data_IF_356632373452
#
_entry.id   IF_356632373452
#
_cell.length_a   1.000
_cell.length_b   1.000
_cell.length_c   1.000
_cell.angle_alpha   90.00
_cell.angle_beta   90.00
_cell.angle_gamma   90.00
#
_symmetry.space_group_name_H-M   'P 1'
#
loop_
_entity.id
_entity.type
_entity.pdbx_description
1 polymer ?
#
# COMPACT_ATOMS: atom_id res chain seq x y z
N UNK A 1 -41.60 28.44 10.41
CA UNK A 1 -40.67 28.16 11.60
C UNK A 1 -39.36 28.69 11.08
N UNK A 2 -38.20 28.91 11.56
CA UNK A 2 -36.93 29.23 11.07
C UNK A 2 -36.48 28.22 10.98
N UNK A 3 -35.28 28.24 9.78
CA UNK A 3 -35.05 26.87 9.76
C UNK A 3 -33.47 27.31 10.41
N UNK A 4 -32.95 26.05 11.03
CA UNK A 4 -31.42 26.37 12.45
C UNK A 4 -30.38 26.41 10.92
N UNK A 5 -29.41 27.31 11.27
CA UNK A 5 -28.42 26.92 10.54
C UNK A 5 -27.51 26.99 11.03
N UNK A 6 -26.22 26.72 10.96
CA UNK A 6 -25.35 25.81 11.40
C UNK A 6 -23.79 27.06 11.06
N UNK A 7 -22.85 27.85 11.77
CA UNK A 7 -22.24 28.62 11.24
C UNK A 7 -20.98 27.93 11.87
N UNK A 8 -19.85 27.60 10.31
CA UNK A 8 -18.84 27.08 10.13
C UNK A 8 -17.68 27.35 9.64
N UNK A 9 -16.59 27.58 10.02
CA UNK A 9 -15.62 28.26 9.76
C UNK A 9 -15.19 27.49 8.15
N UNK A 10 -14.99 28.72 7.22
CA UNK A 10 -14.40 28.35 5.80
C UNK A 10 -13.34 27.40 5.80
N UNK A 11 -12.42 27.46 6.81
CA UNK A 11 -11.46 26.65 6.61
C UNK A 11 -11.93 25.01 7.44
N UNK A 12 -12.93 24.64 8.03
CA UNK A 12 -13.48 23.79 8.74
C UNK A 12 -14.26 23.37 7.68
N UNK A 13 -15.14 24.21 6.91
CA UNK A 13 -16.08 23.66 5.83
C UNK A 13 -15.56 22.74 5.10
N UNK A 14 -14.18 23.90 4.03
CA UNK A 14 -13.27 22.89 2.77
C UNK A 14 -12.69 21.51 3.72
N UNK A 15 -12.25 21.95 5.35
CA UNK A 15 -11.73 20.75 5.24
C UNK A 15 -12.72 19.50 5.73
N UNK A 16 -13.66 19.81 6.26
CA UNK A 16 -14.73 18.68 6.26
C UNK A 16 -15.44 18.17 4.76
N UNK A 17 -15.58 19.27 3.51
CA UNK A 17 -15.73 18.83 2.25
C UNK A 17 -14.68 17.82 1.74
N UNK A 18 -13.19 17.66 1.97
CA UNK A 18 -12.11 17.29 1.38
C UNK A 18 -12.37 16.08 2.10
N UNK A 19 -12.70 15.74 3.37
CA UNK A 19 -12.68 14.43 4.04
C UNK A 19 -13.65 13.64 3.27
N UNK A 20 -14.73 14.29 2.91
CA UNK A 20 -15.84 13.61 2.04
C UNK A 20 -15.72 12.22 1.46
N UNK A 21 -14.31 12.52 0.54
CA UNK A 21 -13.24 12.30 -0.50
C UNK A 21 -14.59 12.08 -2.14
N UNK A 22 -15.55 12.98 -1.89
CA UNK A 22 -16.55 13.42 -3.29
C UNK A 22 -15.53 14.41 -4.00
N UNK A 23 -16.17 13.60 -5.26
CA UNK A 23 -15.92 15.06 -6.17
C UNK A 23 -16.34 15.85 -6.11
N UNK A 24 -16.23 17.35 -6.90
CA UNK A 24 -16.97 18.30 -6.90
C UNK A 24 -18.34 18.09 -7.49
N UNK A 25 -18.24 17.45 -8.44
CA UNK A 25 -19.59 17.05 -9.41
C UNK A 25 -20.40 16.24 -8.11
N UNK A 26 -20.35 15.32 -7.63
CA UNK A 26 -20.52 14.89 -6.47
C UNK A 26 -21.53 16.12 -5.15
N UNK A 27 -20.41 16.46 -4.76
CA UNK A 27 -20.78 17.39 -3.52
C UNK A 27 -21.56 18.31 -3.82
N UNK A 28 -21.86 19.40 -5.28
CA UNK A 28 -22.82 19.43 -5.81
C UNK A 28 -24.05 18.95 -6.28
N UNK A 29 -24.09 17.56 -5.99
CA UNK A 29 -24.98 16.89 -6.28
C UNK A 29 -25.45 16.39 -4.95
N UNK A 30 -24.68 15.99 -3.88
CA UNK A 30 -25.35 16.39 -2.51
C UNK A 30 -25.58 17.03 -2.04
N UNK A 31 -24.89 18.35 -2.26
CA UNK A 31 -24.98 19.65 -1.22
C UNK A 31 -25.34 20.69 -2.33
N UNK A 32 -26.44 20.73 -3.31
CA UNK A 32 -26.66 21.56 -4.23
C UNK A 32 -25.99 23.51 -3.71
N UNK A 33 -26.07 23.69 -2.51
CA UNK A 33 -25.42 24.89 -2.24
C UNK A 33 -24.15 25.20 -1.30
N UNK A 34 -23.29 23.78 -2.07
CA UNK A 34 -21.95 23.70 -1.30
C UNK A 34 -21.13 25.11 -1.57
N UNK A 35 -20.85 25.28 -3.05
CA UNK A 35 -20.64 26.87 -3.05
C UNK A 35 -20.78 27.86 -2.58
N UNK A 36 -22.21 28.13 -2.44
CA UNK A 36 -22.72 29.42 -1.58
C UNK A 36 -22.31 29.62 -0.22
N UNK A 37 -22.03 28.33 0.52
CA UNK A 37 -21.37 27.75 1.62
C UNK A 37 -19.80 28.29 1.68
N UNK A 38 -19.06 27.96 0.43
CA UNK A 38 -17.82 28.24 1.08
C UNK A 38 -17.63 29.95 0.43
N UNK A 39 -18.55 30.22 -0.21
CA UNK A 39 -18.45 31.98 -0.53
C UNK A 39 -18.98 32.43 0.70
N UNK A 40 -19.43 32.00 1.80
CA UNK A 40 -20.53 32.61 3.34
C UNK A 40 -21.85 33.24 2.60
N UNK A 41 -22.45 33.00 1.07
CA UNK A 41 -23.37 33.42 0.91
C UNK A 41 -24.87 32.74 1.55
N UNK A 42 -24.20 31.58 1.92
CA UNK A 42 -25.48 31.17 2.49
C UNK A 42 -24.87 30.04 3.67
N UNK A 43 -25.52 29.46 4.54
CA UNK A 43 -25.16 28.69 5.77
C UNK A 43 -25.54 27.28 5.38
N UNK A 44 -25.23 25.94 5.50
CA UNK A 44 -25.89 24.82 6.39
C UNK A 44 -26.92 24.93 7.07
N UNK A 45 -28.40 24.44 6.59
CA UNK A 45 -29.23 23.80 7.92
C UNK A 45 -28.19 22.86 8.71
N UNK A 46 -28.83 22.27 10.02
CA UNK A 46 -28.68 21.41 10.76
C UNK A 46 -28.34 20.17 10.41
N UNK A 47 -29.57 20.01 9.56
CA UNK A 47 -29.37 18.41 9.19
C UNK A 47 -28.76 18.50 8.17
N UNK A 48 -27.91 19.42 7.08
CA UNK A 48 -27.14 19.39 6.33
C UNK A 48 -25.75 19.56 6.75
N UNK A 49 -25.55 19.66 8.19
CA UNK A 49 -24.27 19.93 8.59
C UNK A 49 -24.36 18.41 9.43
N UNK A 50 -24.83 18.03 9.78
CA UNK A 50 -24.71 16.33 10.42
C UNK A 50 -24.65 15.63 8.85
N UNK A 51 -25.51 15.81 7.72
CA UNK A 51 -24.84 15.01 7.03
C UNK A 51 -23.57 15.29 6.53
N UNK A 52 -23.10 16.12 6.70
CA UNK A 52 -21.66 16.46 6.00
C UNK A 52 -21.06 15.90 7.00
N UNK A 53 -20.90 16.08 8.23
CA UNK A 53 -20.22 15.23 9.52
C UNK A 53 -20.23 13.83 9.46
N UNK A 54 -21.20 13.32 8.78
CA UNK A 54 -21.57 11.78 8.73
C UNK A 54 -21.10 10.86 7.32
N UNK A 55 -20.85 12.07 6.11
CA UNK A 55 -20.30 11.81 5.19
C UNK A 55 -18.67 11.90 5.69
N UNK A 56 -18.17 13.29 6.30
CA UNK A 56 -16.63 13.72 6.33
C UNK A 56 -16.36 12.27 7.40
N UNK A 57 -17.11 11.67 8.36
CA UNK A 57 -16.87 10.95 9.24
C UNK A 57 -16.07 11.61 10.50
N UNK A 58 -17.05 12.58 10.61
CA UNK A 58 -16.04 13.40 11.67
C UNK A 58 -17.26 13.88 13.14
N UNK A 59 -17.42 13.65 14.03
CA UNK A 59 -18.50 14.19 15.39
C UNK A 59 -18.70 15.68 15.26
N UNK A 60 -20.13 15.85 14.94
CA UNK A 60 -21.13 17.13 14.27
C UNK A 60 -19.98 18.31 15.27
N UNK A 61 -19.57 18.17 16.36
CA UNK A 61 -19.30 19.34 17.27
C UNK A 61 -17.85 19.62 16.76
N UNK A 62 -17.42 18.72 15.56
CA UNK A 62 -15.87 19.52 14.93
C UNK A 62 -16.16 20.59 13.93
N UNK A 63 -17.04 20.22 13.44
CA UNK A 63 -17.52 21.15 12.68
C UNK A 63 -17.87 23.04 13.43
N UNK A 64 -18.03 22.99 14.43
CA UNK A 64 -18.21 24.32 15.13
C UNK A 64 -16.83 24.34 16.30
N UNK A 65 -16.03 24.40 15.32
CA UNK A 65 -14.70 24.64 15.81
C UNK A 65 -14.13 25.86 14.84
N UNK A 66 -13.38 26.60 15.84
CA UNK A 66 -12.09 27.91 15.00
C UNK A 66 -11.58 27.74 13.72
N UNK A 67 -10.76 25.86 13.82
CA UNK A 67 -10.20 25.31 12.93
C UNK A 67 -10.19 24.05 12.83
N UNK A 68 -9.66 23.27 11.94
CA UNK A 68 -9.63 22.15 11.37
C UNK A 68 -8.38 21.28 12.57
N UNK A 69 -9.44 20.40 13.31
CA UNK A 69 -8.47 19.30 14.74
C UNK A 69 -8.34 17.92 13.64
N UNK A 70 -7.16 17.72 13.92
CA UNK A 70 -7.45 15.88 13.81
C UNK A 70 -7.98 14.98 14.50
N UNK A 71 -7.70 13.32 14.65
CA UNK A 71 -8.74 12.77 15.07
C UNK A 71 -7.83 12.40 16.56
N UNK A 72 -8.22 12.63 17.30
CA UNK A 72 -8.29 12.16 18.90
C UNK A 72 -8.92 10.94 18.43
N UNK A 73 -7.32 9.94 18.76
CA UNK A 73 -7.60 7.91 19.35
C UNK A 73 -6.86 8.13 20.69
N UNK A 74 -7.14 7.12 21.31
CA UNK A 74 -6.69 7.10 22.93
C UNK A 74 -5.39 6.41 22.98
N UNK A 75 -4.21 6.73 22.24
CA UNK A 75 -3.18 5.98 22.38
C UNK A 75 -2.18 7.28 22.03
N UNK A 76 -1.47 7.32 23.36
CA UNK A 76 -0.54 8.42 23.92
C UNK A 76 0.33 8.84 23.04
N UNK A 77 0.74 8.23 22.42
CA UNK A 77 2.67 8.38 22.18
C UNK A 77 3.09 8.56 20.56
N UNK A 78 2.13 8.14 19.10
CA UNK A 78 2.30 8.79 18.16
C UNK A 78 1.82 10.00 17.90
N UNK A 79 1.05 10.75 18.27
CA UNK A 79 0.30 11.53 18.44
C UNK A 79 1.02 13.15 17.92
N UNK A 80 1.79 13.77 18.10
CA UNK A 80 2.33 15.38 17.43
C UNK A 80 2.96 15.21 16.42
N UNK A 81 3.38 14.44 15.69
CA UNK A 81 4.37 14.52 14.32
C UNK A 81 3.74 14.00 13.28
N UNK A 82 3.04 13.30 13.13
CA UNK A 82 2.03 12.34 12.41
C UNK A 82 0.55 12.81 12.02
N UNK A 83 -0.22 13.71 12.88
CA UNK A 83 -1.51 14.12 12.46
C UNK A 83 -1.17 14.74 11.67
N UNK A 84 -0.11 16.12 11.40
CA UNK A 84 -0.15 17.20 10.47
C UNK A 84 0.07 16.54 9.41
N UNK A 85 0.71 15.41 9.05
CA UNK A 85 1.27 14.05 8.18
C UNK A 85 -0.23 13.81 7.33
N UNK A 86 -1.01 13.58 7.97
CA UNK A 86 -2.64 12.93 7.86
C UNK A 86 -3.59 13.86 7.06
N UNK A 87 -3.31 15.28 7.52
CA UNK A 87 -4.38 16.13 7.12
C UNK A 87 -4.48 16.74 5.83
N UNK A 88 -4.98 15.86 4.76
CA UNK A 88 -5.24 15.99 3.38
C UNK A 88 -5.70 14.49 2.69
N UNK A 89 -5.42 13.63 3.62
CA UNK A 89 -5.98 12.06 2.81
C UNK A 89 -7.34 11.63 3.70
N UNK A 90 -8.30 11.21 2.65
CA UNK A 90 -9.77 10.55 3.14
C UNK A 90 -9.42 9.49 4.69
N UNK A 91 -10.90 10.14 5.23
CA UNK A 91 -10.99 9.24 6.19
C UNK A 91 -10.50 7.43 6.20
N UNK A 92 -10.92 7.29 4.68
CA UNK A 92 -10.85 5.77 4.45
C UNK A 92 -9.40 4.97 4.35
N UNK A 93 -8.52 5.92 4.00
CA UNK A 93 -7.20 6.21 3.73
C UNK A 93 -6.24 5.76 5.52
N UNK A 94 -6.67 7.33 6.06
CA UNK A 94 -6.29 7.45 7.28
C UNK A 94 -6.71 6.36 8.44
N UNK A 95 -8.06 5.57 8.22
CA UNK A 95 -8.52 4.36 8.88
C UNK A 95 -7.43 2.95 8.20
N UNK A 96 -6.88 2.79 7.21
CA UNK A 96 -5.83 2.04 6.57
C UNK A 96 -4.54 1.65 7.36
N UNK A 97 -4.16 3.32 7.00
CA UNK A 97 -2.33 3.91 7.56
C UNK A 97 -2.84 3.32 9.36
N UNK A 98 -3.67 4.00 9.99
CA UNK A 98 -3.88 3.55 11.27
C UNK A 98 -3.48 2.04 11.69
N UNK A 99 -4.71 1.09 10.86
CA UNK A 99 -5.17 -0.27 11.15
C UNK A 99 -3.56 -0.65 10.53
N UNK A 100 -2.60 -0.23 9.40
CA UNK A 100 -1.23 -0.66 9.25
C UNK A 100 -0.36 -0.48 10.78
N UNK A 101 -0.20 0.92 11.03
CA UNK A 101 0.72 1.25 12.16
C UNK A 101 0.14 0.42 13.11
N UNK A 102 -1.20 0.27 13.64
CA UNK A 102 -1.32 -0.39 15.01
C UNK A 102 -0.66 -2.12 14.52
N UNK A 103 -0.78 -2.66 13.68
CA UNK A 103 -0.26 -3.82 13.22
C UNK A 103 1.54 -3.76 12.99
N UNK A 104 1.60 -2.92 12.78
CA UNK A 104 3.14 -2.86 12.95
C UNK A 104 3.73 -2.50 14.51
N UNK A 105 3.45 -1.55 14.99
CA UNK A 105 3.69 -1.45 16.22
C UNK A 105 3.17 -2.02 17.27
N UNK A 106 2.22 -3.41 17.13
CA UNK A 106 2.26 -4.62 17.93
C UNK A 106 3.32 -5.25 17.52
N UNK A 107 3.67 -5.70 16.45
CA UNK A 107 4.69 -6.54 15.91
C UNK A 107 6.17 -6.00 15.97
N UNK A 108 6.32 -5.18 15.98
CA UNK A 108 7.48 -4.43 16.57
C UNK A 108 8.32 -4.91 17.88
N UNK A 109 7.14 -4.90 18.68
CA UNK A 109 7.01 -4.30 20.54
C UNK A 109 7.37 -6.19 20.92
N UNK A 110 6.69 -7.54 19.92
CA UNK A 110 6.40 -8.32 20.08
C UNK A 110 8.02 -9.03 19.51
N UNK A 111 8.46 -8.65 18.44
CA UNK A 111 9.63 -8.96 18.22
C UNK A 111 10.84 -8.34 18.74
N UNK A 112 10.99 -7.31 19.04
CA UNK A 112 11.77 -7.11 20.56
C UNK A 112 11.84 -7.75 21.46
N UNK A 113 10.48 -8.11 22.15
CA UNK A 113 10.37 -8.62 23.23
C UNK A 113 10.71 -10.63 22.94
N UNK A 114 11.13 -10.77 22.01
CA UNK A 114 11.31 -12.38 21.58
C UNK A 114 12.54 -12.44 21.07
N UNK A 115 13.10 -11.65 20.33
CA UNK A 115 14.24 -11.32 20.06
C UNK A 115 14.78 -11.83 18.46
N UNK A 116 13.50 -11.35 17.87
CA UNK A 116 13.46 -11.32 15.97
C UNK A 116 13.81 -10.44 15.46
N UNK A 117 14.95 -10.65 14.66
CA UNK A 117 15.85 -9.46 14.20
C UNK A 117 14.85 -9.02 13.16
N UNK A 118 15.06 -7.66 12.86
CA UNK A 118 14.46 -6.94 11.63
C UNK A 118 14.96 -6.98 10.15
N UNK A 119 14.40 -6.71 8.97
CA UNK A 119 14.89 -6.72 7.90
C UNK A 119 16.12 -6.69 7.67
N UNK A 120 17.94 -6.97 7.17
CA UNK A 120 18.66 -6.32 6.81
C UNK A 120 18.08 -5.30 5.80
N UNK A 121 17.64 -5.70 4.97
CA UNK A 121 17.36 -4.91 3.79
C UNK A 121 16.73 -3.90 4.12
N UNK A 122 16.36 -3.14 4.84
CA UNK A 122 15.97 -1.68 5.66
C UNK A 122 17.20 -1.10 6.31
N UNK A 123 16.92 0.00 5.84
CA UNK A 123 18.23 1.17 5.28
C UNK A 123 19.33 0.52 5.08
N UNK A 124 18.95 -0.32 3.77
CA UNK A 124 20.51 -0.80 3.41
C UNK A 124 20.74 0.15 2.24
N UNK A 125 20.54 1.34 1.66
CA UNK A 125 20.83 1.83 0.94
C UNK A 125 20.73 3.17 1.56
N UNK A 126 21.54 4.34 0.86
CA UNK A 126 21.62 5.83 1.12
C UNK A 126 21.09 5.87 -0.03
N UNK A 127 20.71 7.91 0.03
CA UNK A 127 20.46 8.29 -0.87
C UNK A 127 21.37 8.66 -2.71
N UNK A 128 22.19 8.60 -2.01
CA UNK A 128 23.72 8.54 -3.24
C UNK A 128 23.78 7.17 -3.67
N UNK A 129 23.19 6.37 -3.13
CA UNK A 129 23.71 4.77 -3.57
C UNK A 129 22.72 4.59 -4.80
N UNK A 130 23.66 4.13 -6.13
CA UNK A 130 22.23 3.57 -7.23
C UNK A 130 21.37 3.07 -7.36
N UNK A 131 20.21 3.89 -7.39
CA UNK A 131 19.01 2.98 -7.73
C UNK A 131 19.38 1.35 -8.21
N UNK A 132 19.44 1.05 -9.50
CA UNK A 132 20.32 0.16 -10.18
C UNK A 132 21.04 -0.42 -8.92
N UNK A 133 22.34 -0.63 -8.43
CA UNK A 133 23.16 -1.21 -7.41
C UNK A 133 22.04 -1.62 -6.33
N UNK A 134 21.21 -1.25 -5.42
CA UNK A 134 20.84 -1.29 -4.66
C UNK A 134 19.33 -2.36 -4.65
N UNK A 135 18.90 -1.89 -6.34
CA UNK A 135 17.87 -2.70 -6.97
C UNK A 135 18.47 -4.33 -6.48
N UNK A 136 19.94 -4.67 -7.06
CA UNK A 136 20.57 -5.57 -7.22
C UNK A 136 20.41 -6.31 -5.49
N UNK A 137 21.38 -5.38 -5.42
CA UNK A 137 21.61 -6.34 -3.65
C UNK A 137 19.90 -6.73 -3.27
N UNK A 138 18.99 -5.75 -3.55
CA UNK A 138 17.80 -6.36 -2.77
C UNK A 138 17.14 -7.37 -3.07
N UNK A 139 17.43 -7.86 -4.45
CA UNK A 139 17.36 -9.15 -5.26
C UNK A 139 18.29 -10.25 -4.32
N UNK A 140 19.25 -10.36 -4.39
CA UNK A 140 20.05 -11.22 -3.72
C UNK A 140 19.46 -10.90 -1.80
N UNK A 141 19.12 -10.18 -1.55
CA UNK A 141 18.83 -10.47 -0.29
C UNK A 141 17.54 -11.07 -0.37
N UNK A 142 16.46 -10.71 -1.06
CA UNK A 142 15.05 -12.04 -1.35
C UNK A 142 15.17 -12.85 -2.08
N UNK A 143 16.39 -13.71 -2.04
CA UNK A 143 17.02 -14.85 -3.10
C UNK A 143 16.80 -15.03 -4.21
N UNK A 144 16.49 -13.92 -5.11
CA UNK A 144 16.13 -13.86 -6.53
C UNK A 144 17.75 -13.97 -7.32
N UNK A 145 17.43 -14.94 -8.14
CA UNK A 145 18.65 -14.80 -9.11
C UNK A 145 18.62 -13.22 -9.81
N UNK A 146 20.25 -12.96 -9.86
CA UNK A 146 20.02 -11.56 -10.02
C UNK A 146 20.00 -11.03 -11.54
N UNK A 147 19.31 -12.25 -12.85
CA UNK A 147 19.64 -11.70 -13.82
C UNK A 147 18.35 -12.42 -14.66
N UNK A 148 17.29 -12.65 -13.68
CA UNK A 148 15.57 -13.21 -14.08
C UNK A 148 14.51 -12.54 -14.04
N UNK A 149 13.76 -13.03 -14.54
CA UNK A 149 12.22 -12.20 -14.60
C UNK A 149 11.59 -13.02 -13.12
N UNK A 150 11.08 -12.61 -12.29
CA UNK A 150 10.89 -13.16 -11.19
C UNK A 150 9.44 -14.38 -11.57
N UNK A 151 10.17 -15.95 -11.09
CA UNK A 151 9.60 -16.97 -11.64
C UNK A 151 7.99 -16.63 -11.28
N UNK A 152 7.22 -17.37 -12.13
CA UNK A 152 5.77 -18.07 -12.00
C UNK A 152 4.52 -17.02 -12.64
N UNK A 153 3.66 -17.67 -12.32
CA UNK A 153 2.62 -16.31 -13.14
C UNK A 153 1.85 -15.76 -12.26
N UNK A 154 1.91 -15.94 -10.80
CA UNK A 154 1.80 -15.21 -9.88
C UNK A 154 2.90 -14.29 -9.26
N UNK A 155 3.43 -13.23 -9.97
CA UNK A 155 4.80 -12.82 -9.27
C UNK A 155 4.45 -11.69 -8.73
N UNK A 156 3.15 -11.11 -8.12
CA UNK A 156 2.87 -9.97 -7.18
C UNK A 156 3.14 -11.06 -5.54
N UNK A 157 2.55 -12.08 -5.85
CA UNK A 157 2.45 -12.88 -4.46
C UNK A 157 3.69 -13.07 -4.44
N UNK A 158 4.64 -13.74 -5.35
CA UNK A 158 5.76 -14.47 -5.44
C UNK A 158 7.04 -13.47 -4.41
N UNK A 159 7.11 -12.23 -5.25
CA UNK A 159 7.45 -10.80 -4.48
C UNK A 159 7.09 -10.71 -3.03
N UNK A 160 5.94 -10.54 -2.60
CA UNK A 160 5.08 -10.21 -1.23
C UNK A 160 5.77 -11.89 -0.81
N UNK A 161 5.60 -13.06 -0.40
CA UNK A 161 6.24 -14.06 -0.02
C UNK A 161 8.03 -13.66 0.18
N UNK A 162 8.59 -13.51 -0.36
CA UNK A 162 10.10 -13.07 -0.23
C UNK A 162 10.66 -12.30 0.26
N UNK A 163 9.74 -11.26 0.42
CA UNK A 163 9.78 -9.92 1.25
C UNK A 163 9.31 -10.17 2.56
N UNK A 164 8.46 -10.74 3.01
CA UNK A 164 7.84 -11.47 4.09
C UNK A 164 9.23 -12.40 4.79
N UNK A 165 9.32 -13.49 3.89
CA UNK A 165 10.33 -14.33 4.50
C UNK A 165 11.79 -13.57 4.94
N UNK A 166 12.40 -12.76 4.08
CA UNK A 166 13.38 -11.73 5.12
C UNK A 166 12.94 -10.75 6.18
N UNK A 167 11.72 -10.74 6.35
CA UNK A 167 11.17 -9.99 7.89
C UNK A 167 10.41 -8.88 7.39
N UNK A 168 9.92 -8.73 6.61
CA UNK A 168 9.38 -7.22 5.87
C UNK A 168 7.30 -7.74 6.20
N UNK A 169 6.50 -7.21 7.17
CA UNK A 169 5.58 -7.23 7.10
C UNK A 169 4.59 -6.80 5.22
N UNK A 170 4.19 -7.76 5.14
CA UNK A 170 3.42 -7.16 3.59
C UNK A 170 1.75 -7.18 3.61
N UNK A 171 1.05 -6.31 3.51
CA UNK A 171 -0.08 -6.15 3.59
C UNK A 171 -0.66 -5.75 2.23
N UNK A 172 -1.48 -6.88 1.89
CA UNK A 172 -2.23 -6.43 0.59
C UNK A 172 -3.67 -6.49 0.39
N UNK A 173 -4.75 -4.86 0.15
CA UNK A 173 -5.83 -5.26 0.35
C UNK A 173 -6.65 -4.10 -0.64
N UNK A 174 -7.58 -4.24 -0.91
CA UNK A 174 -8.34 -3.13 -2.07
C UNK A 174 -9.62 -2.54 -1.14
N UNK A 175 -9.84 -3.45 -0.20
CA UNK A 175 -11.11 -2.85 0.73
C UNK A 175 -10.50 -2.00 2.23
N UNK A 176 -11.18 -1.14 2.64
CA UNK A 176 -10.89 -0.59 4.05
C UNK A 176 -11.89 -1.63 5.16
N UNK A 177 -11.01 -2.34 6.09
CA UNK A 177 -11.18 -3.05 7.25
C UNK A 177 -11.90 -4.49 6.34
N UNK A 178 -13.11 -4.67 6.92
CA UNK A 178 -13.98 -5.76 6.01
C UNK A 178 -15.11 -5.42 4.94
N UNK A 179 -15.35 -4.29 5.07
CA UNK A 179 -16.32 -3.42 4.00
C UNK A 179 -16.43 -3.77 2.63
N UNK A 180 -16.92 -4.88 1.79
CA UNK A 180 -17.06 -5.20 0.79
C UNK A 180 -17.69 -4.07 -0.31
N UNK A 181 -17.88 -2.84 0.56
CA UNK A 181 -18.50 -1.83 -0.47
C UNK A 181 -17.26 -0.67 -0.12
N UNK A 182 -16.16 -0.50 0.96
CA UNK A 182 -16.06 0.62 0.64
C UNK A 182 -14.09 0.27 0.01
N UNK A 183 -14.43 -0.12 -1.20
CA UNK A 183 -13.13 0.31 -1.81
C UNK A 183 -11.89 1.01 -2.43
N UNK A 184 -10.84 0.85 -2.08
CA UNK A 184 -9.67 1.75 -1.95
C UNK A 184 -9.54 2.77 -3.65
N UNK A 185 -9.54 3.78 -4.01
CA UNK A 185 -9.11 4.29 -4.90
C UNK A 185 -7.89 4.64 -5.55
N UNK A 186 -7.95 3.66 -6.72
CA UNK A 186 -6.28 3.86 -6.97
C UNK A 186 -5.34 5.39 -7.57
N UNK A 187 -6.51 6.32 -7.31
CA UNK A 187 -6.23 7.68 -7.91
C UNK A 187 -5.73 8.13 -6.09
N UNK A 188 -5.97 7.90 -5.22
CA UNK A 188 -5.56 8.79 -3.89
C UNK A 188 -4.19 7.62 -3.28
N UNK A 189 -3.93 6.29 -3.68
CA UNK A 189 -2.74 5.63 -3.24
C UNK A 189 -3.00 4.03 -3.80
N UNK A 190 -1.71 4.09 -4.06
CA UNK A 190 -1.39 2.81 -4.91
C UNK A 190 -0.58 2.04 -3.91
N UNK A 191 0.43 2.22 -3.06
CA UNK A 191 0.99 1.64 -1.46
C UNK A 191 1.62 2.45 -0.86
N UNK A 192 1.79 2.03 0.04
CA UNK A 192 2.92 2.92 1.29
C UNK A 192 3.82 1.82 1.88
N UNK A 193 4.88 2.65 2.58
CA UNK A 193 5.73 1.97 3.59
C UNK A 193 5.68 2.98 5.06
N UNK A 194 5.64 2.06 5.66
CA UNK A 194 5.50 2.31 7.31
C UNK A 194 7.04 1.84 7.92
N UNK A 195 7.83 2.23 8.84
CA UNK A 195 9.09 1.63 9.47
C UNK A 195 8.70 2.21 10.99
N UNK A 196 9.26 1.34 11.87
CA UNK A 196 9.14 1.54 13.46
C UNK A 196 10.44 0.72 13.85
N UNK A 197 10.97 1.05 14.81
CA UNK A 197 12.83 1.00 14.70
C UNK A 197 13.47 0.09 13.54
N UNK A 198 13.42 -0.95 14.07
CA UNK A 198 14.02 -2.25 13.13
C UNK A 198 13.13 -2.71 11.85
N UNK A 199 11.80 -2.60 12.30
CA UNK A 199 10.99 -3.13 11.56
C UNK A 199 10.14 -2.20 10.15
N UNK A 200 9.42 -2.59 9.10
CA UNK A 200 8.76 -2.17 8.68
C UNK A 200 7.65 -2.72 8.29
N UNK A 201 6.37 -2.30 7.51
CA UNK A 201 5.45 -2.67 7.03
C UNK A 201 5.31 -1.93 5.52
N UNK A 202 4.56 -3.00 4.22
CA UNK A 202 4.60 -2.71 2.94
C UNK A 202 3.31 -2.83 2.72
N UNK A 203 2.50 -1.76 2.30
CA UNK A 203 0.88 -2.24 1.73
C UNK A 203 0.67 -1.97 0.54
N UNK A 204 0.64 -2.72 -0.32
CA UNK A 204 -0.04 -2.39 -1.24
C UNK A 204 -1.54 -2.82 -2.05
N UNK A 205 -2.31 -1.46 -2.57
CA UNK A 205 -3.25 -1.10 -3.12
C UNK A 205 -3.92 -2.33 -4.27
N UNK A 206 -4.70 -3.33 -4.20
CA UNK A 206 -4.98 -4.21 -5.18
C UNK A 206 -6.01 -4.54 -6.16
N UNK A 207 -6.19 -2.95 -5.85
CA UNK A 207 -7.66 -2.84 -6.90
C UNK A 207 -7.03 -2.19 -8.27
N UNK A 208 -6.12 -2.36 -8.30
CA UNK A 208 -4.92 -2.21 -9.63
C UNK A 208 -4.60 -2.96 -10.59
N UNK A 209 -4.51 -3.43 -11.53
CA UNK A 209 -3.54 -4.34 -12.40
C UNK A 209 -2.63 -5.39 -11.94
N UNK A 210 -2.72 -6.40 -12.03
CA UNK A 210 -1.45 -7.01 -11.56
C UNK A 210 0.12 -6.39 -12.12
N UNK A 211 0.34 -5.93 -12.33
CA UNK A 211 1.50 -5.32 -13.56
C UNK A 211 1.88 -3.94 -12.33
N UNK A 212 0.70 -3.16 -12.40
CA UNK A 212 0.95 -2.12 -11.30
C UNK A 212 0.67 -2.69 -9.85
N UNK A 213 0.40 -3.49 -9.52
CA UNK A 213 0.36 -3.69 -8.06
C UNK A 213 1.75 -4.21 -7.60
N UNK A 214 2.75 -5.35 -8.78
CA UNK A 214 3.87 -5.78 -8.75
C UNK A 214 4.85 -4.64 -8.80
N UNK A 215 4.45 -3.24 -9.84
CA UNK A 215 5.18 -2.49 -9.92
C UNK A 215 5.74 -1.52 -8.19
N UNK A 216 4.04 -1.66 -7.51
CA UNK A 216 3.86 -0.82 -6.68
C UNK A 216 4.71 -1.64 -5.18
N UNK A 217 4.46 -2.31 -5.70
CA UNK A 217 5.46 -3.45 -4.32
C UNK A 217 6.85 -3.62 -4.32
N UNK A 218 7.27 -3.35 -5.32
CA UNK A 218 8.94 -3.04 -5.73
C UNK A 218 9.26 -1.74 -5.23
N UNK A 219 8.20 -0.74 -5.86
CA UNK A 219 8.78 0.50 -5.58
C UNK A 219 8.28 0.93 -4.22
N UNK A 220 7.67 0.48 -3.36
CA UNK A 220 8.02 0.28 -1.23
C UNK A 220 8.70 -0.69 -1.29
N UNK A 221 9.45 -1.47 -1.72
CA UNK A 221 10.87 -2.28 -1.09
C UNK A 221 11.82 -1.44 -1.23
N UNK A 222 11.68 -0.40 -2.72
CA UNK A 222 12.91 0.72 -2.81
C UNK A 222 12.63 2.03 -1.53
N UNK A 223 11.96 1.90 -0.98
CA UNK A 223 11.26 2.70 0.17
C UNK A 223 11.87 2.12 1.80
N UNK A 224 12.05 0.98 1.56
CA UNK A 224 12.30 -0.08 2.28
C UNK A 224 14.08 0.06 2.36
N UNK A 225 15.01 0.13 0.91
CA UNK A 225 15.54 -0.41 1.22
C UNK A 225 16.62 1.56 1.66
N UNK A 226 15.89 2.55 0.82
CA UNK A 226 16.27 3.90 1.38
C UNK A 226 16.02 4.26 3.11
N UNK A 227 15.26 3.43 3.75
CA UNK A 227 14.61 3.85 4.88
C UNK A 227 13.88 4.79 5.84
N UNK A 228 13.04 4.86 4.18
CA UNK A 228 11.91 6.86 4.16
C UNK A 228 10.49 6.12 3.87
N UNK A 229 9.83 6.31 5.13
CA UNK A 229 8.38 6.09 4.87
C UNK A 229 8.00 6.70 3.26
N UNK A 230 7.30 6.21 2.84
CA UNK A 230 6.45 6.33 1.55
C UNK A 230 5.20 7.51 1.70
N UNK A 231 4.63 8.24 2.24
CA UNK A 231 3.88 8.90 3.10
C UNK A 231 4.37 10.41 3.46
N UNK A 232 5.18 11.08 2.94
CA UNK A 232 6.24 11.87 3.89
C UNK A 232 5.84 13.40 2.47
N UNK A 233 5.38 14.63 3.21
CA UNK A 233 5.81 15.41 2.56
C UNK A 233 6.25 16.57 2.34
N UNK A 234 7.54 16.60 1.68
CA UNK A 234 8.64 17.14 1.53
C UNK A 234 9.20 17.48 -0.01
N UNK A 235 10.26 18.40 0.01
CA UNK A 235 10.88 18.50 -1.33
C UNK A 235 11.85 17.54 -2.13
N UNK A 236 12.39 17.23 -0.94
CA UNK A 236 13.21 15.82 -0.94
C UNK A 236 12.22 14.44 -1.75
N UNK A 237 11.29 14.27 -1.41
CA UNK A 237 9.87 13.09 -2.08
C UNK A 237 9.91 12.93 -3.69
N UNK A 238 9.90 13.98 -4.28
CA UNK A 238 10.50 13.52 -5.80
C UNK A 238 11.51 13.50 -6.17
N UNK A 239 12.70 13.22 -5.17
CA UNK A 239 14.17 12.88 -5.61
C UNK A 239 13.43 11.59 -5.17
N UNK A 240 13.46 11.08 -3.60
CA UNK A 240 13.13 9.74 -3.65
C UNK A 240 12.17 8.79 -4.03
N UNK A 241 11.08 9.33 -4.80
CA UNK A 241 10.11 8.78 -5.67
C UNK A 241 10.85 8.71 -6.96
N UNK A 242 11.44 9.42 -7.46
CA UNK A 242 12.25 9.08 -8.60
C UNK A 242 13.23 8.06 -8.47
N UNK A 243 13.42 7.69 -7.18
CA UNK A 243 14.96 6.76 -6.99
C UNK A 243 14.10 5.76 -7.23
N UNK A 244 13.07 5.83 -6.27
CA UNK A 244 12.38 4.45 -5.77
C UNK A 244 11.46 3.78 -7.10
N UNK A 245 11.50 4.73 -7.92
CA UNK A 245 10.72 4.30 -9.61
C UNK A 245 11.93 3.30 -10.61
N UNK A 246 12.79 4.10 -10.10
CA UNK A 246 14.46 3.50 -11.19
C UNK A 246 14.52 2.02 -10.67
N UNK A 247 14.82 2.34 -9.17
CA UNK A 247 15.23 1.19 -8.04
C UNK A 247 13.86 -0.43 -8.56
N UNK A 248 12.53 0.06 -8.31
CA UNK A 248 11.45 -1.14 -8.89
C UNK A 248 11.84 -1.20 -10.46
N UNK A 249 12.07 -0.67 -11.38
CA UNK A 249 12.36 -0.86 -12.75
C UNK A 249 13.17 -1.30 -12.85
N UNK A 250 14.72 -1.68 -12.34
CA UNK A 250 15.68 -2.27 -12.06
C UNK A 250 15.46 -3.53 -11.72
N UNK A 251 15.29 -3.46 -10.90
CA UNK A 251 14.63 -4.54 -9.57
C UNK A 251 13.68 -5.88 -10.55
N UNK A 252 12.33 -5.16 -11.23
CA UNK A 252 11.91 -6.44 -11.83
C UNK A 252 12.41 -6.74 -13.30
N UNK A 253 12.91 -5.68 -13.84
CA UNK A 253 13.46 -5.89 -15.57
C UNK A 253 14.97 -5.80 -15.07
N UNK A 254 15.88 -6.53 -14.57
CA UNK A 254 17.66 -6.43 -14.84
C UNK A 254 17.48 -6.10 -15.87
N UNK A 255 18.84 -5.33 -16.41
CA UNK A 255 19.34 -4.90 -17.41
C UNK A 255 19.79 -5.97 -18.21
N UNK A 256 20.90 -7.03 -17.55
CA UNK A 256 21.04 -8.24 -18.23
C UNK A 256 20.31 -9.13 -18.55
N UNK A 257 19.21 -9.20 -18.00
CA UNK A 257 18.00 -10.38 -18.27
C UNK A 257 16.91 -9.53 -19.60
N UNK A 258 17.06 -7.97 -19.88
CA UNK A 258 16.06 -7.55 -20.59
C UNK A 258 17.11 -7.61 -21.96
N UNK A 259 18.25 -7.06 -21.62
CA UNK A 259 19.63 -7.40 -22.87
C UNK A 259 19.64 -8.64 -23.38
N UNK A 260 19.77 -9.48 -22.68
CA UNK A 260 19.84 -11.06 -23.65
C UNK A 260 18.41 -11.76 -24.34
N UNK A 261 17.43 -11.09 -23.39
CA UNK A 261 16.04 -11.39 -24.25
C UNK A 261 15.81 -10.50 -25.58
N UNK A 262 16.42 -9.03 -25.75
CA UNK A 262 16.21 -8.42 -26.61
C UNK A 262 15.98 -8.88 -27.70
N UNK A 263 15.80 -9.15 -28.91
CA UNK A 263 15.63 -9.73 -30.46
C UNK A 263 15.16 -8.38 -31.61
N UNK A 264 16.85 -7.95 -31.83
CA UNK A 264 17.13 -6.96 -32.81
C UNK A 264 16.47 -7.39 -34.50
N UNK A 265 15.96 -8.19 -34.17
CA UNK A 265 14.99 -8.75 -35.26
C UNK A 265 13.92 -8.28 -35.37
N UNK A 266 13.15 -8.30 -34.49
CA UNK A 266 12.03 -8.44 -34.09
C UNK A 266 11.68 -6.46 -33.87
N UNK A 267 10.38 -6.19 -34.68
CA UNK A 267 10.59 -4.98 -34.20
C UNK A 267 10.21 -4.10 -32.67
N UNK A 268 10.50 -3.36 -32.42
CA UNK A 268 10.47 -2.26 -31.10
C UNK A 268 9.08 -2.71 -30.33
N UNK A 269 8.09 -2.45 -31.04
CA UNK A 269 6.75 -2.89 -30.36
C UNK A 269 6.43 -4.92 -30.09
N UNK A 270 6.87 -5.26 -30.54
CA UNK A 270 7.27 -6.61 -30.67
C UNK A 270 8.55 -7.12 -29.26
N UNK A 271 9.27 -6.49 -29.27
CA UNK A 271 10.31 -6.62 -28.04
C UNK A 271 9.71 -6.18 -26.40
N UNK A 272 9.04 -4.96 -27.38
CA UNK A 272 8.35 -3.86 -25.96
C UNK A 272 7.28 -5.25 -25.56
N UNK A 273 6.10 -5.55 -25.85
CA UNK A 273 5.18 -6.57 -25.66
C UNK A 273 6.01 -8.04 -25.78
N UNK A 274 6.74 -8.44 -26.10
CA UNK A 274 7.20 -9.79 -25.47
C UNK A 274 7.85 -9.69 -24.20
N UNK A 275 8.45 -8.16 -23.81
CA UNK A 275 9.50 -8.40 -22.82
C UNK A 275 8.49 -7.88 -21.75
N UNK A 276 7.53 -6.86 -21.88
CA UNK A 276 6.55 -6.70 -20.49
C UNK A 276 5.53 -7.98 -20.08
N UNK A 277 5.63 -9.05 -20.82
CA UNK A 277 4.95 -9.99 -20.58
C UNK A 277 5.80 -10.76 -19.34
N UNK A 278 6.90 -11.43 -19.91
CA UNK A 278 8.37 -11.93 -19.77
C UNK A 278 8.63 -11.26 -18.21
N UNK A 279 8.45 -10.05 -17.90
CA UNK A 279 8.46 -9.59 -16.92
C UNK A 279 7.65 -9.17 -15.65
N UNK A 280 5.89 -8.99 -16.26
CA UNK A 280 5.20 -8.46 -15.64
C UNK A 280 5.02 -7.09 -15.32
N UNK A 281 5.22 -5.95 -16.37
CA UNK A 281 5.51 -4.56 -15.75
C UNK A 281 4.68 -4.26 -17.50
N UNK A 282 4.17 -3.03 -17.36
CA UNK A 282 3.23 -2.21 -18.63
C UNK A 282 3.96 -2.24 -19.45
N UNK A 283 3.86 -2.36 -20.83
CA UNK A 283 4.31 -1.95 -22.14
C UNK A 283 5.06 -0.37 -22.10
N UNK A 284 4.64 0.53 -21.40
CA UNK A 284 4.65 1.88 -21.32
C UNK A 284 5.94 1.92 -20.15
N UNK A 285 6.03 1.03 -19.17
CA UNK A 285 7.07 0.29 -18.25
C UNK A 285 8.43 0.13 -19.02
N UNK A 286 7.92 -0.93 -19.73
CA UNK A 286 9.05 -1.61 -20.58
C UNK A 286 9.90 -0.70 -21.34
N UNK A 287 8.90 -0.11 -22.31
CA UNK A 287 9.56 1.23 -23.11
C UNK A 287 10.33 2.10 -22.77
N UNK A 288 10.03 2.54 -21.13
CA UNK A 288 10.88 3.50 -20.65
C UNK A 288 11.88 2.61 -19.89
N UNK A 289 11.95 1.29 -19.24
CA UNK A 289 12.95 0.80 -19.23
C UNK A 289 14.26 0.44 -20.01
N UNK A 290 13.52 0.14 -21.91
CA UNK A 290 14.35 0.23 -22.30
C UNK A 290 15.67 1.22 -23.00
N UNK A 291 14.44 2.12 -22.74
CA UNK A 291 15.34 3.46 -23.08
C UNK A 291 16.22 3.59 -21.90
N UNK A 292 16.01 3.62 -20.24
CA UNK A 292 16.76 3.53 -19.42
C UNK A 292 18.20 2.85 -19.29
N UNK A 293 18.26 1.92 -20.37
CA UNK A 293 19.51 1.02 -20.64
C UNK A 293 19.88 1.51 -21.63
N UNK A 294 19.70 2.22 -22.29
CA UNK A 294 20.45 2.78 -24.06
C UNK A 294 20.11 1.61 -24.97
N UNK A 295 19.10 0.96 -24.64
CA UNK A 295 18.79 0.10 -25.81
C UNK A 295 17.67 0.62 -27.18
N UNK A 296 17.33 1.72 -27.01
CA UNK A 296 16.50 2.47 -27.79
C UNK A 296 16.98 3.99 -27.61
N UNK A 297 16.68 4.48 -28.46
CA UNK A 297 16.49 6.13 -28.81
C UNK A 297 15.45 6.90 -28.43
N UNK A 298 15.19 8.18 -27.95
CA UNK A 298 14.58 8.83 -27.43
C UNK A 298 13.24 8.95 -28.62
N UNK A 299 13.90 9.05 -30.29
CA UNK A 299 12.72 8.92 -31.41
C UNK A 299 12.23 7.62 -31.42
N UNK A 300 12.92 6.52 -31.44
CA UNK A 300 11.85 5.75 -30.89
C UNK A 300 11.21 4.97 -30.03
N UNK A 301 11.24 5.39 -28.78
CA UNK A 301 10.63 5.32 -27.86
C UNK A 301 9.34 6.50 -28.05
N UNK A 302 9.60 7.56 -28.73
CA UNK A 302 8.13 8.28 -28.71
C UNK A 302 7.19 7.71 -29.74
N UNK A 303 7.99 7.27 -31.23
CA UNK A 303 7.33 6.60 -31.67
C UNK A 303 6.57 5.63 -31.43
N UNK A 304 7.07 4.65 -30.53
CA UNK A 304 6.51 3.55 -30.40
C UNK A 304 4.94 3.72 -29.35
N UNK A 305 5.77 4.66 -27.70
CA UNK A 305 4.80 5.36 -26.92
C UNK A 305 3.46 5.98 -27.26
N UNK A 306 3.22 6.73 -28.28
CA UNK A 306 2.35 6.81 -29.28
C UNK A 306 1.04 5.33 -29.34
N UNK A 307 1.89 4.23 -30.12
CA UNK A 307 1.40 3.38 -30.45
C UNK A 307 0.90 2.05 -29.15
N UNK A 308 1.35 2.51 -28.03
CA UNK A 308 1.36 2.22 -26.62
C UNK A 308 0.01 2.58 -26.35
N UNK A 309 -0.17 4.02 -26.19
CA UNK A 309 -1.58 4.95 -25.39
C UNK A 309 -2.38 4.46 -26.54
N UNK A 310 -2.49 4.66 -27.73
CA UNK A 310 -3.24 4.18 -28.73
C UNK A 310 -4.05 2.57 -28.32
N UNK A 311 -3.52 1.78 -28.36
CA UNK A 311 -3.97 0.81 -28.07
C UNK A 311 -4.10 0.36 -26.89
N UNK A 312 -4.05 1.04 -25.73
CA UNK A 312 -4.65 1.36 -23.68
C UNK A 312 -5.97 1.90 -23.84
N UNK A 313 -5.79 2.41 -24.65
CA UNK A 313 -7.38 3.40 -25.00
C UNK A 313 -8.20 2.28 -25.61
N UNK A 314 -8.03 1.33 -26.54
CA UNK A 314 -8.74 0.51 -27.39
C UNK A 314 -9.40 -1.11 -26.02
N UNK A 315 -8.55 -1.22 -25.26
CA UNK A 315 -8.41 -2.09 -24.18
C UNK A 315 -9.07 -2.08 -22.86
N UNK A 316 -9.15 -1.11 -22.94
CA UNK A 316 -10.51 -0.78 -21.62
C UNK A 316 -11.60 -1.15 -20.73
N UNK A 317 -11.43 -2.55 -21.09
CA UNK A 317 -12.71 -3.60 -20.06
C UNK A 317 -12.47 -5.17 -20.20
N UNK A 318 -11.96 -5.63 -19.16
CA UNK A 318 -12.11 -6.68 -18.83
C UNK A 318 -12.49 -6.91 -17.07
N UNK A 319 -13.47 -7.24 -16.49
CA UNK A 319 -13.35 -8.17 -15.41
C UNK A 319 -13.40 -9.45 -15.06
N UNK A 320 -12.22 -9.54 -14.37
CA UNK A 320 -12.06 -11.23 -13.39
C UNK A 320 -13.19 -11.77 -12.68
N UNK A 321 -13.33 -12.74 -12.70
CA UNK A 321 -14.48 -13.73 -12.05
C UNK A 321 -14.07 -14.03 -10.76
N UNK A 322 -14.45 -14.08 -9.78
CA UNK A 322 -14.52 -15.37 -8.54
C UNK A 322 -13.34 -14.83 -7.62
N UNK A 323 -14.26 -14.88 -6.43
CA UNK A 323 -13.36 -14.60 -5.00
C UNK A 323 -13.04 -15.80 -4.38
N UNK A 324 -11.60 -15.73 -3.84
CA UNK A 324 -10.95 -16.77 -3.19
C UNK A 324 -11.45 -16.73 -1.53
N UNK A 325 -11.22 -18.19 -0.83
CA UNK A 325 -11.88 -18.77 0.24
C UNK A 325 -11.84 -17.25 1.36
N UNK A 326 -12.78 -16.61 2.49
CA UNK A 326 -12.41 -15.65 3.06
C UNK A 326 -11.23 -15.60 4.24
N UNK A 327 -10.71 -17.10 4.52
CA UNK A 327 -9.17 -17.11 5.05
C UNK A 327 -8.07 -16.65 3.86
N UNK A 328 -7.89 -17.08 2.60
CA UNK A 328 -7.17 -16.90 1.78
C UNK A 328 -7.13 -15.08 1.57
N UNK A 329 -8.03 -14.52 1.82
CA UNK A 329 -8.59 -13.37 1.82
C UNK A 329 -7.90 -12.63 3.09
N UNK A 330 -7.83 -13.08 4.59
CA UNK A 330 -7.48 -12.47 5.46
C UNK A 330 -5.93 -12.71 5.12
N UNK A 331 -5.96 -14.04 5.39
CA UNK A 331 -4.57 -14.22 5.04
C UNK A 331 -3.34 -12.91 3.92
N UNK A 332 -3.75 -12.65 2.69
CA UNK A 332 -3.14 -12.20 1.89
C UNK A 332 -3.48 -10.45 2.00
N UNK A 333 -4.34 -10.52 2.99
CA UNK A 333 -4.37 -8.88 3.72
C UNK A 333 -3.98 -8.27 4.72
N UNK A 334 -3.34 -9.08 5.58
CA UNK A 334 -2.64 -8.66 6.91
C UNK A 334 -0.90 -8.71 6.27
N UNK A 335 -0.62 -9.83 5.38
CA UNK A 335 -0.29 -10.55 5.07
C UNK A 335 0.78 -12.32 5.78
N UNK A 336 1.20 -12.99 5.38
CA UNK A 336 1.82 -13.91 5.78
C UNK A 336 2.04 -14.11 7.05
N UNK A 337 3.32 -13.47 7.42
CA UNK A 337 4.38 -13.46 8.60
C UNK A 337 3.47 -12.75 9.85
N UNK A 338 2.62 -11.32 9.42
CA UNK A 338 2.09 -10.69 10.80
C UNK A 338 0.86 -12.28 11.37
N UNK A 339 -0.05 -12.66 10.06
CA UNK A 339 -0.94 -13.75 10.51
C UNK A 339 -0.14 -14.81 11.06
N UNK A 340 0.87 -15.46 11.11
CA UNK A 340 1.78 -16.54 11.31
C UNK A 340 1.56 -15.95 12.80
N UNK A 341 2.46 -14.90 12.95
CA UNK A 341 3.42 -14.67 14.08
C UNK A 341 1.63 -14.40 15.27
N UNK A 342 1.30 -13.63 14.96
CA UNK A 342 -0.34 -13.42 15.69
C UNK A 342 -0.91 -14.65 15.87
N UNK A 343 -1.01 -15.75 15.09
CA UNK A 343 -1.67 -16.71 15.67
C UNK A 343 -0.87 -17.43 16.70
N UNK A 344 0.64 -17.57 16.22
CA UNK A 344 1.36 -18.35 17.39
C UNK A 344 1.31 -17.78 18.60
N UNK A 345 1.25 -16.56 18.87
CA UNK A 345 1.27 -15.55 20.16
C UNK A 345 -0.36 -15.79 20.97
N UNK A 346 -1.32 -15.97 19.78
CA UNK A 346 -2.23 -16.39 20.71
C UNK A 346 -2.49 -17.56 21.33
N UNK A 347 -2.18 -18.49 20.24
CA UNK A 347 -2.12 -19.99 20.31
C UNK A 347 -1.07 -20.56 21.98
N UNK A 348 -0.07 -20.06 21.85
CA UNK A 348 0.66 -19.99 23.42
C UNK A 348 0.48 -18.97 24.13
N UNK A 349 -0.81 -18.42 24.20
CA UNK A 349 -1.53 -17.44 25.45
C UNK A 349 -0.57 -16.15 25.75
N UNK A 350 0.22 -15.80 24.81
CA UNK A 350 1.03 -14.86 25.09
C UNK A 350 0.27 -13.49 24.83
N UNK A 351 -0.94 -13.85 23.59
CA UNK A 351 -1.77 -12.82 23.82
C UNK A 351 -3.44 -13.12 23.74
N UNK A 352 -4.59 -12.56 24.38
CA UNK A 352 -5.55 -12.98 24.34
C UNK A 352 -5.91 -13.17 22.91
N UNK A 353 -6.65 -14.38 22.92
CA UNK A 353 -7.42 -14.48 21.18
C UNK A 353 -8.49 -12.87 20.42
N UNK A 354 -8.69 -12.29 22.03
CA UNK A 354 -9.68 -11.41 21.19
C UNK A 354 -8.94 -10.46 20.47
N UNK A 355 -7.81 -9.86 21.21
CA UNK A 355 -6.87 -8.94 20.31
C UNK A 355 -6.53 -9.50 19.20
N UNK A 356 -5.92 -11.00 19.25
CA UNK A 356 -5.58 -11.24 17.83
C UNK A 356 -6.53 -10.98 16.96
N UNK A 357 -7.88 -11.70 17.43
CA UNK A 357 -9.08 -11.01 16.20
C UNK A 357 -9.02 -9.66 15.91
N UNK A 358 -8.77 -8.95 16.31
CA UNK A 358 -8.75 -7.12 16.59
C UNK A 358 -7.83 -6.87 15.48
N UNK A 359 -6.29 -7.21 16.06
CA UNK A 359 -5.67 -7.17 14.98
C UNK A 359 -5.63 -7.41 13.57
N UNK A 360 -6.02 -8.78 12.87
CA UNK A 360 -6.31 -9.42 12.16
C UNK A 360 -7.07 -8.85 11.51
N UNK A 361 -8.34 -7.87 11.92
CA UNK A 361 -9.33 -7.20 11.57
C UNK A 361 -10.45 -8.43 11.51
N UNK A 362 -10.55 -9.44 12.52
CA UNK A 362 -11.42 -10.07 12.54
C UNK A 362 -12.93 -9.46 13.45
N UNK A 363 -13.89 -9.80 12.83
CA UNK A 363 -15.29 -9.35 13.77
C UNK A 363 -15.67 -9.76 15.20
N UNK A 364 -14.88 -11.00 15.32
CA UNK A 364 -15.10 -11.68 16.48
C UNK A 364 -14.25 -13.04 16.61
N UNK A 365 -14.23 -13.44 18.04
CA UNK A 365 -13.53 -14.54 18.28
C UNK A 365 -13.65 -15.95 17.62
N UNK A 366 -14.85 -16.20 17.18
CA UNK A 366 -15.56 -17.28 16.48
C UNK A 366 -15.17 -17.14 14.24
N UNK A 367 -14.97 -15.68 14.47
CA UNK A 367 -14.10 -15.12 12.95
C UNK A 367 -12.55 -15.95 13.22
N UNK A 368 -11.86 -15.67 13.96
CA UNK A 368 -10.34 -16.07 14.36
C UNK A 368 -10.20 -17.46 14.72
N UNK A 369 -10.91 -18.03 15.32
CA UNK A 369 -10.94 -20.18 15.45
C UNK A 369 -11.16 -20.68 14.21
N UNK A 370 -12.04 -19.92 13.35
CA UNK A 370 -12.68 -20.12 11.67
C UNK A 370 -11.38 -20.07 10.79
N UNK A 371 -10.92 -18.75 10.91
CA UNK A 371 -9.59 -18.30 10.38
C UNK A 371 -8.38 -19.27 10.74
N UNK A 372 -8.04 -19.82 11.61
CA UNK A 372 -6.76 -21.08 12.20
C UNK A 372 -7.11 -22.15 12.38
N UNK A 373 -8.52 -22.18 11.93
CA UNK A 373 -8.86 -23.98 11.74
C UNK A 373 -8.65 -24.67 10.47
N UNK A 374 -9.08 -23.07 9.56
CA UNK A 374 -8.63 -23.23 7.85
C UNK A 374 -7.59 -22.92 7.00
N UNK A 375 -6.65 -22.68 8.33
CA UNK A 375 -5.16 -22.38 8.13
C UNK A 375 -4.67 -23.52 8.17
N UNK A 376 -4.82 -24.33 8.51
CA UNK A 376 -4.45 -25.90 8.64
C UNK A 376 -3.27 -25.19 10.35
N UNK A 377 -3.12 -24.58 10.51
CA UNK A 377 -2.08 -23.98 11.36
C UNK A 377 -1.76 -25.23 12.66
N UNK A 378 -2.62 -26.12 13.01
CA UNK A 378 -2.19 -27.42 13.73
C UNK A 378 -1.24 -28.10 13.20
N UNK A 379 -1.07 -28.52 11.58
CA UNK A 379 -0.05 -29.20 11.20
C UNK A 379 1.30 -28.71 11.39
N UNK A 380 1.51 -27.11 11.18
CA UNK A 380 2.49 -26.25 10.90
C UNK A 380 3.14 -25.45 12.50
N UNK A 381 2.88 -25.59 13.31
CA UNK A 381 3.14 -25.51 14.30
C UNK A 381 4.75 -25.55 14.65
N UNK A 382 5.12 -27.14 14.55
CA UNK A 382 6.75 -27.64 13.98
C UNK A 382 7.49 -26.37 13.26
N UNK A 383 6.72 -26.44 11.83
CA UNK A 383 7.22 -26.07 10.81
C UNK A 383 7.81 -24.10 11.19
N UNK A 384 6.41 -23.74 11.92
CA UNK A 384 7.05 -22.03 12.43
C UNK A 384 8.06 -22.13 13.61
N UNK A 385 7.75 -23.03 14.33
CA UNK A 385 8.72 -22.90 15.88
C UNK A 385 10.44 -23.68 15.06
N UNK A 386 10.41 -24.78 13.84
CA UNK A 386 11.58 -24.61 13.41
C UNK A 386 12.37 -23.64 12.77
N UNK A 387 11.64 -23.14 11.98
CA UNK A 387 11.80 -22.12 10.74
C UNK A 387 12.13 -20.35 11.19
N UNK A 388 11.85 -19.89 12.35
CA UNK A 388 11.97 -18.88 12.70
C UNK A 388 12.39 -18.77 14.11
N UNK A 389 12.61 -19.50 15.15
CA UNK A 389 13.68 -19.82 16.16
C UNK A 389 15.11 -20.41 16.17
N UNK A 390 15.37 -21.16 14.43
CA UNK A 390 16.89 -21.41 14.52
C UNK A 390 18.15 -20.41 13.93
N UNK A 391 17.60 -19.13 14.62
CA UNK A 391 18.38 -18.40 14.55
C UNK A 391 18.97 -17.79 16.28
N UNK A 392 18.75 -18.47 17.13
CA UNK A 392 18.55 -18.96 18.64
C UNK A 392 19.39 -19.74 18.90
N UNK A 393 20.36 -20.23 18.43
CA UNK A 393 21.12 -21.77 18.89
C UNK A 393 22.69 -22.02 17.80
N UNK A 394 23.29 -21.02 18.33
CA UNK A 394 24.72 -21.49 18.64
C UNK A 394 25.77 -20.14 19.06
#
# INVERSE_FOLDING_TARGET
MGVLRIDIEPSVLDWALRRTGLSDEKLRATFPKVNDWRSGEERPTLNQAEELAKKARIPFGRLLLQAPSGEETDLPDFRTVRNERLDGLSPDLQEVIHSAEARLGWYSDYAEEVGIPGPEILRSAQDSTSSILAARQARIALGFDEASAIPGPERVTTLAHQMEDVGILVSRNSIVGNSTQRHFSIDEFRGFTLIDGEFCLVFVNTSDAKTAQLFSLAHELGHVALGKAGISDHSDHLRVERWCNEFAAAFIAPETAVKERYNKKCSLLDNVTSLASVFGISREAMLLRLKDIFLIEQQEFDEVMRLVRVRKEKKATQEGSGGPSFHVLVRSRVGERFFETITFAAKSGQIPERDAARLLGAASYKSFENLVKKSGWASREAEYLGSKFQLIGD
#
